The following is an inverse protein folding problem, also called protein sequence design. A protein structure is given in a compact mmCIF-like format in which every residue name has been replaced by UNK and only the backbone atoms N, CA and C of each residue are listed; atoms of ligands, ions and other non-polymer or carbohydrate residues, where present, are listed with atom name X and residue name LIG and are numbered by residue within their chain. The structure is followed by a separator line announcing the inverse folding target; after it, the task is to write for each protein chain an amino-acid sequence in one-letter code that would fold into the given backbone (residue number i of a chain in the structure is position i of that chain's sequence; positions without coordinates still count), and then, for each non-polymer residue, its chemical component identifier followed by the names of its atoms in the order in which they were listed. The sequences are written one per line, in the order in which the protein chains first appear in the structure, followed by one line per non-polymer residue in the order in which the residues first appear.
data_IF_271069609204
#
_entry.id   IF_271069609204
#
_cell.length_a   1.000
_cell.length_b   1.000
_cell.length_c   1.000
_cell.angle_alpha   90.00
_cell.angle_beta   90.00
_cell.angle_gamma   90.00
#
_symmetry.space_group_name_H-M   'P 1'
#
loop_
_entity.id
_entity.type
_entity.pdbx_description
1 polymer ?
#
# COMPACT_ATOMS: atom_id res chain seq x y z
N UNK A 1 -7.27 24.81 -12.78
CA UNK A 1 -6.20 23.70 -13.20
C UNK A 1 -6.31 23.24 -11.38
N UNK A 2 -7.06 22.71 -10.57
CA UNK A 2 -6.72 22.41 -8.96
C UNK A 2 -6.11 21.65 -9.20
N UNK A 3 -4.39 21.27 -9.17
CA UNK A 3 -4.24 20.73 -8.34
C UNK A 3 -4.14 20.35 -6.41
N UNK A 4 -5.51 19.75 -6.16
CA UNK A 4 -5.53 19.82 -5.01
C UNK A 4 -4.46 19.25 -4.79
N UNK A 5 -4.37 19.92 -3.55
CA UNK A 5 -2.69 19.42 -2.64
C UNK A 5 -3.10 17.81 -1.92
N UNK A 6 -2.50 17.28 -2.66
CA UNK A 6 -2.32 15.93 -2.78
C UNK A 6 -1.79 15.84 -1.14
N UNK A 7 -2.37 15.21 0.09
CA UNK A 7 -1.73 14.90 0.84
C UNK A 7 -1.31 13.67 0.13
N UNK A 8 -0.07 13.44 0.52
CA UNK A 8 0.45 11.96 -0.26
C UNK A 8 0.64 11.10 0.98
N UNK A 9 -0.10 10.32 0.67
CA UNK A 9 -0.23 9.28 2.01
C UNK A 9 1.15 8.20 2.19
N UNK A 10 1.68 7.51 2.83
CA UNK A 10 2.73 7.00 3.21
C UNK A 10 2.02 5.73 3.82
N UNK A 11 2.29 4.47 2.64
CA UNK A 11 1.83 3.01 3.50
C UNK A 11 2.78 2.80 4.12
N UNK A 12 2.10 2.53 6.02
CA UNK A 12 3.21 2.33 7.29
C UNK A 12 3.22 0.71 7.51
N UNK A 13 2.05 0.08 7.54
CA UNK A 13 1.94 -1.16 7.29
C UNK A 13 1.03 -1.68 6.54
N UNK A 14 1.10 -3.44 6.02
CA UNK A 14 0.56 -4.49 5.14
C UNK A 14 -0.66 -5.35 5.72
N UNK A 15 -1.20 -5.55 5.33
CA UNK A 15 -2.20 -6.75 5.85
C UNK A 15 -2.38 -7.80 4.80
N UNK A 16 -1.69 -8.89 5.64
CA UNK A 16 -1.45 -10.39 4.32
C UNK A 16 -2.28 -11.43 4.91
N UNK A 17 -2.89 -11.81 3.66
CA UNK A 17 -3.68 -13.75 3.86
C UNK A 17 -2.73 -14.51 4.35
N UNK A 18 -3.17 -15.23 4.90
CA UNK A 18 -2.43 -16.69 5.31
C UNK A 18 -1.55 -17.50 4.03
N UNK A 19 -1.56 -16.73 2.88
CA UNK A 19 -0.44 -17.24 2.09
C UNK A 19 0.36 -15.80 1.56
N UNK A 20 0.59 -15.26 2.21
CA UNK A 20 1.12 -14.03 2.46
C UNK A 20 1.07 -12.97 1.15
N UNK A 21 -0.46 -12.65 0.47
CA UNK A 21 -0.66 -11.83 -0.10
C UNK A 21 -1.30 -10.71 0.47
N UNK A 22 -0.52 -9.79 -0.12
CA UNK A 22 -1.48 -8.46 0.42
C UNK A 22 -2.95 -8.23 0.29
N UNK A 23 -3.74 -8.03 0.95
CA UNK A 23 -5.05 -7.62 1.08
C UNK A 23 -5.65 -6.16 1.41
N UNK A 24 -4.78 -5.79 2.50
CA UNK A 24 -5.34 -4.19 2.91
C UNK A 24 -4.24 -3.69 3.35
N UNK A 25 -4.19 -2.26 3.31
CA UNK A 25 -2.76 -1.78 3.39
C UNK A 25 -3.34 -0.41 4.51
N UNK A 26 -2.17 -0.32 5.58
CA UNK A 26 -2.74 0.76 6.74
C UNK A 26 -1.82 2.47 6.23
N UNK A 27 -2.50 3.08 6.45
CA UNK A 27 -1.40 4.60 6.02
C UNK A 27 -0.99 4.96 7.40
N UNK A 28 0.18 6.00 7.27
CA UNK A 28 0.74 6.56 8.17
C UNK A 28 -0.01 7.07 9.57
N UNK A 29 -1.12 7.58 8.97
CA UNK A 29 -2.35 7.82 9.93
C UNK A 29 -3.31 7.20 10.44
N UNK A 30 -2.81 5.88 10.56
CA UNK A 30 -3.56 4.61 11.00
C UNK A 30 -4.76 4.17 10.53
N UNK A 31 -5.01 4.73 8.80
CA UNK A 31 -6.18 4.15 8.39
C UNK A 31 -5.76 3.17 7.75
N UNK A 32 -6.95 1.98 7.81
CA UNK A 32 -6.74 0.87 6.46
C UNK A 32 -7.38 1.09 5.31
N UNK A 33 -7.06 0.84 4.40
CA UNK A 33 -8.15 1.09 3.57
C UNK A 33 -7.70 -0.42 2.30
N UNK A 34 -8.44 -0.74 1.80
CA UNK A 34 -8.45 -2.27 0.54
C UNK A 34 -7.43 -2.23 -0.40
N UNK A 35 -6.83 -3.41 -0.79
CA UNK A 35 -6.16 -2.91 -2.20
C UNK A 35 -6.62 -2.26 -3.19
N UNK A 36 -7.99 -2.72 -3.44
CA UNK A 36 -8.80 -1.35 -4.74
C UNK A 36 -8.25 -0.29 -4.42
N UNK A 37 -8.86 0.28 -3.20
CA UNK A 37 -8.98 1.61 -2.94
C UNK A 37 -7.44 1.79 -3.07
N UNK A 38 -6.75 1.31 -2.07
CA UNK A 38 -5.20 1.74 -1.77
C UNK A 38 -4.81 1.89 -3.37
N UNK A 39 -5.08 0.78 -4.63
CA UNK A 39 -4.82 0.96 -6.25
C UNK A 39 -5.36 2.52 -6.42
N UNK A 40 -6.63 2.46 -6.35
CA UNK A 40 -7.77 3.60 -7.06
C UNK A 40 -6.45 5.04 -6.28
N UNK A 41 -5.97 5.20 -5.03
CA UNK A 41 -5.25 6.28 -4.74
C UNK A 41 -4.18 6.16 -5.06
N UNK A 42 -3.64 5.24 -4.78
CA UNK A 42 -1.71 5.19 -5.73
C UNK A 42 -1.98 5.80 -7.60
N UNK A 43 -2.35 5.35 -8.02
CA UNK A 43 -3.30 5.58 -9.68
C UNK A 43 -3.45 7.52 -9.40
N UNK A 44 -4.29 8.13 -8.64
CA UNK A 44 -4.13 9.34 -8.58
C UNK A 44 -3.18 10.11 -8.08
N UNK A 45 -1.95 9.21 -7.83
CA UNK A 45 -1.12 10.40 -7.50
C UNK A 45 -1.12 10.76 -5.39
N UNK A 46 -1.95 9.76 -4.69
CA UNK A 46 -2.37 10.14 -3.54
C UNK A 46 -1.70 9.20 -2.23
N UNK A 47 -0.88 8.54 -2.74
CA UNK A 47 0.04 7.59 -2.52
C UNK A 47 1.62 7.88 -2.84
N UNK A 48 2.43 7.91 -1.67
CA UNK A 48 3.82 7.93 -1.97
C UNK A 48 4.67 7.08 -1.64
N UNK A 49 5.92 6.92 -2.92
CA UNK A 49 6.83 5.70 -2.20
C UNK A 49 5.91 4.21 -3.03
N UNK A 50 5.12 4.36 -3.32
CA UNK A 50 4.14 2.73 -4.14
C UNK A 50 3.76 3.36 -5.99
N UNK A 51 3.61 2.09 -6.37
CA UNK A 51 3.22 2.57 -7.76
C UNK A 51 2.15 1.31 -7.59
N UNK A 52 1.16 1.46 -9.00
CA UNK A 52 0.59 0.10 -9.05
C UNK A 52 0.90 -0.49 -10.38
N UNK A 53 1.07 -1.65 -9.92
CA UNK A 53 1.31 -2.92 -11.09
C UNK A 53 0.01 -4.14 -10.83
N UNK A 54 0.27 -4.43 -12.54
CA UNK A 54 -0.81 -5.38 -12.22
C UNK A 54 -0.02 -7.28 -12.18
N UNK A 55 -0.95 -7.99 -11.78
CA UNK A 55 -0.47 -9.14 -11.62
C UNK A 55 -0.48 -10.48 -12.69
N UNK A 56 0.01 -11.11 -13.16
CA UNK A 56 0.23 -12.22 -14.02
C UNK A 56 -1.52 -12.38 -14.69
N UNK A 57 -2.09 -12.39 -13.31
CA UNK A 57 -4.02 -12.71 -13.53
C UNK A 57 -4.37 -11.93 -13.58
N UNK A 58 -4.38 -10.43 -14.25
CA UNK A 58 -4.77 -8.98 -14.43
C UNK A 58 -5.18 -8.45 -12.98
N UNK A 59 -5.13 -8.90 -11.47
CA UNK A 59 -5.34 -8.21 -10.72
C UNK A 59 -3.91 -7.20 -10.12
N UNK A 60 -4.73 -5.85 -10.16
CA UNK A 60 -4.40 -4.48 -9.71
C UNK A 60 -3.84 -4.77 -8.20
N UNK A 61 -2.51 -4.20 -7.73
CA UNK A 61 -1.96 -4.04 -6.18
C UNK A 61 -0.65 -3.29 -6.40
N UNK A 62 -0.47 -2.95 -5.14
CA UNK A 62 0.43 -1.90 -4.99
C UNK A 62 2.02 -2.56 -4.73
N UNK A 63 2.80 -2.13 -5.54
CA UNK A 63 4.15 -1.94 -5.08
C UNK A 63 5.01 -1.44 -5.14
N UNK A 64 6.16 -1.37 -4.07
CA UNK A 64 6.86 -0.30 -3.65
C UNK A 64 7.65 0.16 -4.76
N UNK A 65 8.33 1.66 -4.86
CA UNK A 65 9.07 2.12 -6.16
C UNK A 65 10.25 1.62 -5.60
N UNK A 66 11.11 1.57 -6.33
CA UNK A 66 12.70 1.01 -6.47
C UNK A 66 13.29 2.36 -5.88
N UNK A 67 13.31 2.97 -4.67
CA UNK A 67 13.78 4.08 -3.99
C UNK A 67 15.20 4.11 -3.70
N UNK A 68 16.00 2.92 -4.10
CA UNK A 68 17.26 2.71 -3.82
C UNK A 68 17.45 2.52 -1.77
N UNK A 69 16.18 2.64 -1.06
CA UNK A 69 15.96 2.41 -0.27
C UNK A 69 14.82 1.10 -0.18
N UNK A 70 15.67 -0.12 0.03
CA UNK A 70 14.83 -1.34 -0.05
C UNK A 70 13.97 -1.30 1.61
N UNK A 71 14.57 -0.62 2.80
CA UNK A 71 13.99 -0.79 3.97
C UNK A 71 12.53 -0.28 4.34
N UNK A 72 12.42 0.69 3.21
CA UNK A 72 10.46 1.39 3.00
C UNK A 72 10.15 0.45 2.21
N UNK A 73 10.40 -0.55 1.63
CA UNK A 73 9.62 -1.25 0.73
C UNK A 73 8.28 -1.77 1.65
N UNK A 74 7.18 -2.16 0.98
CA UNK A 74 5.72 -2.99 1.15
C UNK A 74 6.22 -4.19 1.65
N UNK A 75 7.33 -4.54 1.13
CA UNK A 75 7.69 -6.49 1.84
C UNK A 75 8.72 -6.38 3.26
N UNK A 76 8.97 -5.12 3.37
CA UNK A 76 9.96 -4.67 4.89
C UNK A 76 9.00 -4.18 5.66
N UNK A 77 7.92 -3.49 5.31
CA UNK A 77 6.91 -2.94 6.22
C UNK A 77 5.99 -4.16 7.38
N UNK A 78 6.24 -3.69 8.47
CA UNK A 78 5.43 -4.76 9.38
C UNK A 78 4.05 -5.13 8.97
N UNK A 79 3.86 -6.49 9.30
CA UNK A 79 2.19 -7.27 8.65
C UNK A 79 1.70 -6.68 10.01
N UNK A 80 0.49 -6.42 9.79
CA UNK A 80 -0.95 -6.50 10.29
C UNK A 80 -1.30 -7.46 10.98
N UNK A 81 -0.48 -8.54 11.92
CA UNK A 81 -0.31 -10.03 12.53
C UNK A 81 -2.13 -10.02 13.36
N UNK A 82 -2.65 -10.71 12.55
CA UNK A 82 -3.83 -11.55 13.04
C UNK A 82 -3.98 -11.82 14.84
N UNK A 83 -2.72 -11.86 15.02
CA UNK A 83 -2.58 -11.85 16.74
C UNK A 83 -2.84 -10.97 17.62
N UNK A 84 -2.80 -9.31 16.82
CA UNK A 84 -2.77 -8.36 17.67
C UNK A 84 -4.13 -7.85 17.78
N UNK A 85 -5.33 -8.53 17.37
CA UNK A 85 -6.61 -8.55 17.01
C UNK A 85 -6.89 -9.32 18.30
N UNK A 86 -6.40 -9.85 19.53
CA UNK A 86 -7.34 -10.20 20.49
C UNK A 86 -5.89 -10.09 21.89
#
# INVERSE_FOLDING_TARGET
MNKSEGSTHVISKVAKDNQGEITAYELENGEIISKEQAVSLAKQGNISGVSVSTSKKGDEFLRSLPDQNKANNLESLPIIDDNDIY
#
